data_IF_056639788076
#
_entry.id   IF_056639788076
#
_cell.length_a   1.000
_cell.length_b   1.000
_cell.length_c   1.000
_cell.angle_alpha   90.00
_cell.angle_beta   90.00
_cell.angle_gamma   90.00
#
_symmetry.space_group_name_H-M   'P 1'
#
loop_
_entity.id
_entity.type
_entity.pdbx_description
1 polymer ?
#
# COMPACT_ATOMS: atom_id res chain seq x y z
N UNK A 1 26.76 10.48 -3.85
CA UNK A 1 27.24 9.40 -3.82
C UNK A 1 25.45 8.35 -4.15
N UNK A 2 25.00 7.75 -5.32
CA UNK A 2 23.89 6.83 -5.34
C UNK A 2 23.81 5.88 -4.50
N UNK A 3 22.56 6.19 -4.29
CA UNK A 3 22.07 5.11 -2.98
C UNK A 3 22.07 3.69 -3.43
N UNK A 4 22.71 3.09 -2.66
CA UNK A 4 23.12 1.64 -2.96
C UNK A 4 21.73 0.87 -3.20
N UNK A 5 21.09 0.02 -4.01
CA UNK A 5 19.97 -0.56 -4.56
C UNK A 5 19.39 -1.17 -2.72
N UNK A 6 18.38 -0.96 -2.60
CA UNK A 6 17.55 -1.30 -1.18
C UNK A 6 17.50 -3.13 -1.63
N UNK A 7 18.66 -4.02 -0.80
CA UNK A 7 18.19 -5.03 -1.00
C UNK A 7 16.93 -5.47 0.11
N UNK A 8 15.88 -5.85 -0.65
CA UNK A 8 14.55 -6.32 0.41
C UNK A 8 14.97 -7.74 1.10
N UNK A 9 16.21 -8.21 0.62
CA UNK A 9 15.88 -9.96 1.11
C UNK A 9 15.27 -10.92 0.56
N UNK A 10 14.09 -9.86 -0.26
CA UNK A 10 12.87 -11.70 -0.82
C UNK A 10 13.69 -12.10 -2.20
N UNK A 11 13.44 -13.35 -2.41
CA UNK A 11 13.97 -14.20 -3.08
C UNK A 11 13.97 -13.86 -4.63
N UNK A 12 14.38 -13.59 -5.76
CA UNK A 12 14.21 -13.60 -7.21
C UNK A 12 13.14 -13.81 -7.58
N UNK A 13 12.15 -13.14 -7.86
CA UNK A 13 11.05 -13.11 -8.18
C UNK A 13 9.68 -13.44 -7.41
N UNK A 14 9.90 -13.22 -6.48
CA UNK A 14 8.66 -12.51 -5.49
C UNK A 14 8.41 -11.30 -5.60
N UNK A 15 6.94 -11.27 -6.43
CA UNK A 15 6.27 -10.02 -6.67
C UNK A 15 5.79 -9.28 -5.35
N UNK A 16 6.20 -7.99 -5.16
CA UNK A 16 5.92 -7.11 -3.83
C UNK A 16 4.35 -6.90 -4.68
N UNK A 17 3.60 -6.52 -3.78
CA UNK A 17 1.80 -6.32 -3.58
C UNK A 17 2.10 -4.80 -3.09
N UNK A 18 2.63 -4.65 -2.24
CA UNK A 18 2.34 -3.58 -1.29
C UNK A 18 3.90 -2.94 -0.53
N UNK A 19 4.14 -1.91 -0.24
CA UNK A 19 5.14 -1.57 0.22
C UNK A 19 4.96 0.09 1.33
N UNK A 20 5.14 0.41 2.49
CA UNK A 20 5.42 1.31 3.18
C UNK A 20 6.85 2.04 3.90
N UNK A 21 7.09 2.86 4.28
CA UNK A 21 8.78 3.52 5.23
C UNK A 21 7.96 3.95 6.51
N UNK A 22 8.18 3.87 7.36
CA UNK A 22 7.78 4.26 8.56
C UNK A 22 9.72 4.97 9.04
N UNK A 23 9.97 5.65 9.06
CA UNK A 23 11.49 6.36 9.68
C UNK A 23 12.54 5.43 8.45
N UNK A 24 13.65 4.76 8.73
CA UNK A 24 14.46 3.87 8.22
C UNK A 24 13.92 2.12 8.59
N UNK A 25 12.52 1.80 8.42
CA UNK A 25 12.25 0.81 8.57
C UNK A 25 11.13 0.22 6.84
N UNK A 26 11.72 -0.30 6.46
CA UNK A 26 10.76 -0.66 5.34
C UNK A 26 9.63 -1.87 5.51
N UNK A 27 8.62 -1.98 4.86
CA UNK A 27 6.94 -2.59 5.52
C UNK A 27 6.75 -3.39 3.96
N UNK A 28 6.52 -4.53 3.52
CA UNK A 28 6.02 -5.12 2.48
C UNK A 28 5.51 -5.91 2.57
N UNK A 29 4.33 -6.20 1.60
CA UNK A 29 3.79 -7.99 1.39
C UNK A 29 4.18 -8.32 -0.13
N UNK A 30 4.09 -9.18 -0.32
CA UNK A 30 4.30 -10.23 -1.65
C UNK A 30 2.92 -10.59 -2.06
N UNK A 31 2.86 -10.95 -4.09
CA UNK A 31 1.73 -11.02 -4.34
C UNK A 31 1.51 -12.88 -4.34
N UNK A 32 2.87 -13.34 -3.89
CA UNK A 32 2.86 -15.15 -3.32
C UNK A 32 3.06 -15.12 -2.38
N UNK A 33 3.04 -16.43 -2.07
CA UNK A 33 3.48 -17.48 -0.33
C UNK A 33 4.81 -17.64 -0.81
N UNK A 34 5.73 -17.61 -0.05
CA UNK A 34 7.48 -17.33 -0.25
C UNK A 34 8.03 -18.03 1.46
N UNK A 35 9.11 -18.68 1.51
CA UNK A 35 10.16 -19.23 2.55
C UNK A 35 10.75 -18.14 2.93
N UNK A 36 10.46 -17.20 4.55
CA UNK A 36 12.11 -16.39 4.55
C UNK A 36 12.18 -17.54 6.02
N UNK A 37 13.77 -17.54 5.40
CA UNK A 37 14.07 -18.52 6.34
C UNK A 37 13.25 -19.94 6.66
N UNK A 38 12.89 -20.41 7.93
CA UNK A 38 11.92 -21.65 8.06
C UNK A 38 11.04 -20.69 8.48
N UNK A 39 9.85 -19.41 8.34
CA UNK A 39 8.76 -19.26 8.68
C UNK A 39 8.01 -19.26 6.93
N UNK A 40 6.87 -19.39 6.80
CA UNK A 40 5.87 -18.70 5.34
C UNK A 40 5.73 -17.68 5.47
N UNK A 41 5.86 -17.09 4.51
CA UNK A 41 5.43 -15.31 4.34
C UNK A 41 4.21 -16.06 3.42
N UNK A 42 2.85 -15.26 3.64
CA UNK A 42 2.00 -15.28 2.60
C UNK A 42 1.69 -13.89 2.22
N UNK A 43 0.66 -13.46 1.27
CA UNK A 43 0.00 -12.27 0.48
C UNK A 43 -0.34 -11.74 1.30
N UNK A 44 -1.26 -11.83 2.61
CA UNK A 44 -1.47 -11.48 3.38
C UNK A 44 -0.70 -11.29 4.69
N UNK A 45 0.39 -11.61 5.13
CA UNK A 45 1.42 -11.08 6.06
C UNK A 45 2.38 -9.63 5.82
N UNK A 46 2.50 -8.71 6.40
CA UNK A 46 3.35 -7.67 6.64
C UNK A 46 4.96 -8.09 6.55
N UNK A 47 5.76 -7.94 5.82
CA UNK A 47 7.35 -8.11 6.27
C UNK A 47 8.03 -6.52 6.77
N UNK A 48 8.60 -7.00 7.86
CA UNK A 48 9.10 -5.19 7.97
C UNK A 48 10.72 -6.18 7.65
N UNK A 49 11.74 -4.87 7.02
CA UNK A 49 13.19 -4.68 7.45
C UNK A 49 13.52 -3.52 8.28
N UNK A 50 14.20 -4.08 9.22
CA UNK A 50 14.50 -3.16 10.11
C UNK A 50 16.56 -2.15 9.72
N UNK A 51 16.50 -1.28 9.50
CA UNK A 51 17.41 -0.47 9.47
C UNK A 51 18.48 -1.12 9.25
N UNK A 52 19.30 -2.15 10.17
CA UNK A 52 20.06 -2.90 10.45
C UNK A 52 20.00 -4.11 8.96
N UNK A 53 18.85 -3.86 8.31
CA UNK A 53 18.92 -5.13 6.91
C UNK A 53 18.31 -6.36 7.51
N UNK A 54 18.14 -6.45 8.89
CA UNK A 54 17.26 -7.95 9.22
C UNK A 54 15.85 -7.65 9.14
N UNK A 55 15.29 -8.95 8.41
CA UNK A 55 14.04 -8.88 7.74
C UNK A 55 13.22 -10.00 8.95
N UNK A 56 11.91 -9.32 9.37
CA UNK A 56 10.83 -9.76 10.27
C UNK A 56 9.56 -9.92 9.83
N UNK A 57 8.76 -10.69 10.05
CA UNK A 57 7.52 -10.97 10.11
C UNK A 57 6.58 -9.92 11.33
N UNK A 58 6.57 -8.77 10.48
CA UNK A 58 6.06 -7.96 11.51
C UNK A 58 4.50 -8.06 11.89
N UNK A 59 3.66 -8.48 11.07
CA UNK A 59 2.40 -8.71 11.02
C UNK A 59 1.89 -9.92 10.05
N UNK A 60 1.15 -10.54 11.20
CA UNK A 60 0.28 -11.82 10.11
C UNK A 60 -0.87 -11.79 9.95
N UNK A 61 -1.24 -11.73 8.61
CA UNK A 61 -2.56 -11.51 8.03
C UNK A 61 -4.02 -12.38 8.53
N UNK A 62 -3.38 -13.86 9.35
CA UNK A 62 -4.66 -14.21 10.18
C UNK A 62 -4.65 -14.09 11.90
N UNK A 63 -3.86 -13.20 12.13
CA UNK A 63 -3.87 -12.29 13.89
C UNK A 63 -4.59 -11.03 13.30
N UNK A 64 -4.97 -10.54 12.08
CA UNK A 64 -6.08 -9.53 11.89
C UNK A 64 -7.51 -10.38 11.21
N UNK A 65 -7.57 -11.80 11.58
CA UNK A 65 -8.68 -12.80 10.58
C UNK A 65 -8.85 -12.79 9.24
N UNK A 66 -7.89 -11.88 8.40
CA UNK A 66 -7.93 -12.38 7.10
C UNK A 66 -7.72 -13.99 6.57
N UNK A 67 -8.77 -13.81 5.86
CA UNK A 67 -8.89 -15.23 5.28
C UNK A 67 -7.65 -15.59 4.19
N UNK A 68 -7.63 -17.33 3.85
CA UNK A 68 -6.25 -16.77 2.98
C UNK A 68 -6.38 -17.09 1.61
N UNK A 69 -7.54 -16.38 0.81
CA UNK A 69 -7.75 -16.04 -0.33
C UNK A 69 -7.66 -14.43 -0.19
N UNK A 70 -7.77 -13.66 1.00
CA UNK A 70 -7.02 -12.49 0.65
C UNK A 70 -5.92 -11.89 0.45
N UNK A 71 -5.47 -10.91 -0.23
CA UNK A 71 -4.24 -10.25 -0.51
C UNK A 71 -3.96 -9.09 -0.34
N UNK A 72 -2.67 -8.57 0.68
CA UNK A 72 -2.55 -6.89 0.80
C UNK A 72 -2.77 -6.34 -0.95
N UNK A 73 -3.21 -5.07 -1.13
CA UNK A 73 -3.01 -4.41 -2.52
C UNK A 73 -2.45 -3.15 -1.97
N UNK A 74 -2.21 -2.52 -0.67
CA UNK A 74 -1.93 -1.25 -0.77
C UNK A 74 -1.28 -1.45 1.13
N UNK A 75 -0.41 -0.53 1.11
CA UNK A 75 0.17 -0.82 2.64
C UNK A 75 0.76 0.65 2.75
N UNK A 76 0.43 0.77 4.21
CA UNK A 76 0.81 2.23 5.02
C UNK A 76 1.05 1.65 6.56
N UNK A 77 2.40 1.61 6.90
CA UNK A 77 2.63 1.86 8.51
C UNK A 77 3.55 2.55 9.28
N UNK A 78 2.77 3.19 10.08
CA UNK A 78 3.05 4.47 11.45
C UNK A 78 3.22 4.20 12.58
N UNK A 79 4.43 3.58 13.09
CA UNK A 79 4.64 2.93 14.90
C UNK A 79 3.93 1.25 14.44
N UNK A 80 2.99 1.10 15.30
CA UNK A 80 1.85 0.17 15.18
C UNK A 80 0.55 -0.42 14.51
N UNK A 81 0.23 1.27 13.52
CA UNK A 81 -0.56 1.34 13.44
C UNK A 81 -0.97 1.01 11.67
N UNK A 82 -1.53 0.22 10.84
CA UNK A 82 -1.25 -0.17 9.65
C UNK A 82 -2.52 0.19 8.96
N UNK A 83 -2.32 0.77 7.49
CA UNK A 83 -3.69 1.10 7.10
C UNK A 83 -3.19 0.16 5.65
N UNK A 84 -4.45 -0.32 5.02
CA UNK A 84 -4.22 -1.55 4.12
C UNK A 84 -5.62 -1.48 3.24
N UNK A 85 -5.38 -2.04 2.05
CA UNK A 85 -6.53 -2.28 1.08
C UNK A 85 -6.24 -4.15 0.87
N UNK A 86 -7.41 -4.53 0.50
CA UNK A 86 -7.36 -6.00 -0.25
C UNK A 86 -7.26 -6.04 -1.34
N UNK A 87 -7.22 -7.35 -2.33
CA UNK A 87 -7.33 -7.14 -3.37
C UNK A 87 -8.68 -7.57 -3.99
N UNK A 88 -9.44 -8.14 -3.16
CA UNK A 88 -10.74 -8.99 -3.16
C UNK A 88 -11.64 -8.71 -2.25
N UNK A 89 -12.96 -8.66 -2.90
CA UNK A 89 -14.17 -8.38 -2.35
C UNK A 89 -14.08 -9.80 -0.88
N UNK A 90 -14.14 -9.08 0.15
CA UNK A 90 -14.46 -10.09 1.38
C UNK A 90 -15.18 -9.47 2.44
N UNK A 91 -15.58 -10.64 3.34
CA UNK A 91 -16.53 -10.58 4.91
C UNK A 91 -15.53 -10.83 5.74
N UNK A 92 -15.44 -9.89 6.55
CA UNK A 92 -13.98 -10.12 7.77
C UNK A 92 -15.06 -9.82 8.96
N UNK A 93 -15.85 -10.52 9.55
CA UNK A 93 -16.90 -10.24 10.50
C UNK A 93 -18.02 -9.89 9.90
N UNK A 94 -18.41 -8.93 11.06
CA UNK A 94 -19.42 -8.05 10.39
C UNK A 94 -18.87 -7.12 9.00
N UNK A 95 -17.68 -6.52 9.05
CA UNK A 95 -17.23 -5.88 7.92
C UNK A 95 -17.44 -6.68 6.53
N UNK A 96 -18.19 -5.85 5.60
CA UNK A 96 -18.25 -6.12 3.77
C UNK A 96 -17.02 -5.07 3.28
N UNK A 97 -16.13 -5.77 2.64
CA UNK A 97 -14.80 -4.93 2.52
C UNK A 97 -14.91 -5.26 0.97
N UNK A 98 -14.46 -4.07 0.48
CA UNK A 98 -14.11 -4.09 -0.95
C UNK A 98 -12.72 -3.73 -1.52
N UNK A 99 -11.83 -3.99 -2.68
CA UNK A 99 -10.84 -3.80 -2.95
C UNK A 99 -10.28 -2.34 -2.78
N UNK A 100 -10.64 -1.64 -2.72
CA UNK A 100 -10.87 0.23 -2.72
C UNK A 100 -11.20 0.60 -1.45
N UNK A 101 -11.31 0.16 -0.62
CA UNK A 101 -11.53 0.34 1.49
C UNK A 101 -10.27 0.70 1.60
N UNK A 102 -10.66 1.10 2.31
CA UNK A 102 -9.27 1.31 3.16
C UNK A 102 -9.28 0.80 4.89
N UNK A 103 -8.79 -0.30 5.18
CA UNK A 103 -8.98 -1.39 6.45
C UNK A 103 -7.97 -0.19 7.32
N UNK A 104 -7.98 0.00 8.79
CA UNK A 104 -6.87 0.02 9.96
C UNK A 104 -6.83 -1.27 10.96
N UNK A 105 -5.53 -1.41 10.88
CA UNK A 105 -5.36 -2.49 12.45
C UNK A 105 -4.19 -1.86 12.92
N UNK A 106 -4.59 -1.82 14.57
CA UNK A 106 -3.97 -0.74 15.86
C UNK A 106 -3.17 -1.74 16.81
N UNK A 107 -3.04 -2.99 16.48
CA UNK A 107 -2.75 -4.50 16.96
C UNK A 107 -3.38 -5.22 17.79
N UNK A 108 -4.84 -4.75 17.61
CA UNK A 108 -6.02 -5.60 18.46
C UNK A 108 -7.49 -5.67 17.55
N UNK A 109 -7.90 -4.29 16.52
CA UNK A 109 -9.00 -4.32 16.00
C UNK A 109 -8.62 -4.34 14.75
N UNK A 110 -9.21 -4.83 13.91
CA UNK A 110 -9.54 -4.62 12.57
C UNK A 110 -11.35 -3.66 12.34
N UNK A 111 -10.31 -2.21 11.52
CA UNK A 111 -11.87 -1.61 11.68
C UNK A 111 -11.79 -1.08 10.12
N UNK A 112 -12.97 -0.65 9.59
CA UNK A 112 -13.15 -0.08 8.12
C UNK A 112 -12.46 1.59 8.29
N UNK A 113 -11.69 1.99 8.30
CA UNK A 113 -11.03 3.31 8.60
C UNK A 113 -11.75 4.25 7.45
N UNK A 114 -11.40 4.28 5.95
CA UNK A 114 -12.41 4.69 5.06
C UNK A 114 -13.34 4.08 4.28
N UNK A 115 -14.72 3.81 3.81
CA UNK A 115 -15.38 3.03 2.99
C UNK A 115 -15.26 4.17 1.62
N UNK A 116 -14.82 3.34 0.55
CA UNK A 116 -14.57 3.89 -0.72
C UNK A 116 -15.69 4.64 -1.22
N UNK A 117 -16.84 4.28 -0.96
CA UNK A 117 -18.02 4.89 -1.33
C UNK A 117 -18.15 6.43 -0.82
N UNK A 118 -17.83 6.14 0.46
CA UNK A 118 -18.22 7.32 1.31
C UNK A 118 -17.32 8.49 1.06
N UNK A 119 -16.07 8.45 0.70
CA UNK A 119 -15.38 9.53 -0.18
C UNK A 119 -14.98 9.49 -1.77
N UNK A 120 -16.22 8.41 -2.45
CA UNK A 120 -16.56 8.94 -3.83
C UNK A 120 -15.48 7.94 -4.51
N UNK A 121 -15.35 6.84 -4.56
CA UNK A 121 -14.24 6.14 -5.27
C UNK A 121 -15.11 4.60 -5.35
N UNK A 122 -15.05 4.94 -7.11
CA UNK A 122 -16.05 4.25 -7.78
C UNK A 122 -15.52 2.73 -7.71
N UNK A 123 -17.02 1.87 -7.58
CA UNK A 123 -16.59 0.02 -7.04
C UNK A 123 -16.06 -0.48 -8.07
N UNK A 124 -15.31 0.14 -9.49
CA UNK A 124 -14.62 -0.78 -10.55
C UNK A 124 -13.29 -0.47 -10.33
N UNK A 125 -12.93 0.75 -9.50
CA UNK A 125 -11.27 0.68 -8.76
C UNK A 125 -11.14 -0.20 -7.60
N UNK A 126 -9.65 -0.50 -7.75
CA UNK A 126 -9.08 -0.63 -6.65
C UNK A 126 -7.72 -0.32 -6.51
N UNK A 127 -7.40 -0.21 -5.10
CA UNK A 127 -6.61 0.49 -3.93
C UNK A 127 -5.52 -0.14 -4.41
N UNK A 128 -4.07 -0.12 -5.48
CA UNK A 128 -3.30 -0.60 -5.36
C UNK A 128 -1.67 0.35 -4.25
N UNK A 129 -1.67 1.01 -4.08
CA UNK A 129 -0.92 2.39 -3.19
C UNK A 129 -1.98 2.94 -2.30
N UNK A 130 -1.06 2.99 -1.38
CA UNK A 130 -1.77 4.29 0.26
C UNK A 130 -0.57 4.34 0.89
N UNK A 131 -0.51 5.47 1.21
CA UNK A 131 0.82 6.16 2.32
C UNK A 131 0.05 7.18 3.20
N UNK A 132 0.61 7.28 4.16
CA UNK A 132 0.18 8.88 5.27
C UNK A 132 0.64 9.80 4.93
N UNK A 133 0.62 11.21 4.32
CA UNK A 133 1.14 12.05 4.52
C UNK A 133 1.10 12.78 6.08
N UNK A 134 2.56 13.63 6.48
CA UNK A 134 2.72 14.32 7.37
C UNK A 134 1.62 14.90 7.64
N UNK A 135 0.96 15.77 7.06
CA UNK A 135 -0.09 16.65 6.57
C UNK A 135 -1.68 15.97 7.25
N UNK A 136 -1.78 14.61 7.43
CA UNK A 136 -2.47 13.87 7.74
C UNK A 136 -3.81 13.09 6.51
N UNK A 137 -3.11 13.89 5.34
CA UNK A 137 -3.63 13.55 4.00
C UNK A 137 -3.33 11.95 4.29
N UNK A 138 -3.70 11.27 2.84
CA UNK A 138 -3.64 10.19 2.46
C UNK A 138 -3.01 9.95 1.03
N UNK A 139 -1.79 9.91 0.56
CA UNK A 139 -1.69 9.65 -0.57
C UNK A 139 -1.91 8.27 -1.49
N UNK A 140 -2.65 8.27 -2.96
CA UNK A 140 -3.27 6.84 -3.11
C UNK A 140 -3.21 7.19 -4.40
N UNK A 141 -2.84 5.57 -4.57
CA UNK A 141 -2.92 5.01 -6.50
C UNK A 141 -3.98 4.19 -6.88
N UNK A 142 -4.73 3.64 -7.84
CA UNK A 142 -5.52 3.02 -8.20
C UNK A 142 -5.16 2.39 -9.42
N UNK A 143 -5.60 1.21 -9.90
CA UNK A 143 -5.07 0.26 -10.91
C UNK A 143 -6.01 0.83 -12.41
N UNK A 144 -7.20 1.65 -12.18
CA UNK A 144 -8.05 2.00 -13.57
C UNK A 144 -8.34 3.26 -13.26
N UNK A 145 -8.55 4.05 -14.06
CA UNK A 145 -9.22 5.10 -14.54
C UNK A 145 -10.30 5.72 -13.91
N UNK A 146 -10.45 6.60 -13.73
CA UNK A 146 -11.57 6.94 -12.61
C UNK A 146 -11.66 8.62 -12.71
N UNK A 147 -12.56 9.12 -12.23
CA UNK A 147 -13.14 10.47 -11.49
C UNK A 147 -13.29 10.52 -10.11
N UNK A 148 -12.95 10.86 -9.38
CA UNK A 148 -13.51 10.98 -7.70
C UNK A 148 -13.91 12.49 -7.37
N UNK A 149 -14.82 12.46 -7.24
CA UNK A 149 -14.98 14.15 -6.70
C UNK A 149 -14.56 15.52 -7.70
N UNK A 150 -14.67 14.96 -9.15
CA UNK A 150 -14.24 15.66 -10.18
C UNK A 150 -12.89 16.00 -10.27
N UNK A 151 -12.03 15.31 -10.16
CA UNK A 151 -10.49 15.17 -10.39
C UNK A 151 -10.46 13.50 -11.18
N UNK A 152 -9.91 13.85 -11.94
CA UNK A 152 -9.90 12.61 -13.13
C UNK A 152 -8.55 11.94 -12.43
N UNK A 153 -8.44 11.02 -12.93
CA UNK A 153 -6.93 9.71 -12.56
C UNK A 153 -7.07 9.23 -13.70
N UNK A 154 -5.77 8.84 -14.00
CA UNK A 154 -5.19 7.63 -14.74
C UNK A 154 -4.67 6.55 -13.91
N UNK A 155 -4.52 5.07 -14.31
CA UNK A 155 -2.98 4.02 -13.38
C UNK A 155 -2.14 4.80 -13.35
N UNK A 156 -1.89 4.63 -12.58
CA UNK A 156 -0.05 5.28 -11.81
C UNK A 156 0.10 6.85 -11.77
N UNK A 157 -1.25 7.35 -11.58
CA UNK A 157 -1.66 8.60 -10.76
C UNK A 157 -1.27 8.86 -9.39
N UNK A 158 -0.32 9.72 -8.61
CA UNK A 158 -1.36 9.89 -7.06
C UNK A 158 -1.93 10.65 -7.30
N UNK A 159 -2.78 10.53 -6.24
CA UNK A 159 -4.05 11.16 -5.50
C UNK A 159 -3.64 11.67 -4.26
N UNK A 160 -4.09 12.53 -3.52
CA UNK A 160 -3.92 12.97 -2.31
C UNK A 160 -5.52 13.20 -1.44
N UNK A 161 -5.67 12.55 -0.68
CA UNK A 161 -7.43 12.79 0.10
C UNK A 161 -6.88 13.47 1.18
N UNK A 162 -7.04 14.53 1.79
CA UNK A 162 -7.65 15.26 2.71
C UNK A 162 -8.92 14.81 3.63
N UNK A 163 -8.72 13.82 4.87
CA UNK A 163 -9.95 13.42 5.47
C UNK A 163 -10.64 14.99 5.85
N UNK A 164 -9.71 15.82 6.69
CA UNK A 164 -10.60 16.99 7.05
C UNK A 164 -11.12 18.03 6.68
N UNK A 165 -11.04 18.14 4.88
CA UNK A 165 -12.10 19.03 4.32
C UNK A 165 -12.68 17.77 3.28
N UNK A 166 -12.87 16.66 3.49
CA UNK A 166 -13.26 15.48 2.54
C UNK A 166 -13.27 15.87 0.95
N UNK A 167 -11.68 15.88 0.55
CA UNK A 167 -11.56 16.91 -0.80
C UNK A 167 -10.30 15.77 -1.36
N UNK A 168 -10.20 15.72 -2.86
CA UNK A 168 -9.06 15.54 -3.06
C UNK A 168 -8.44 16.09 -4.30
N UNK A 169 -7.43 16.03 -4.82
CA UNK A 169 -6.35 17.02 -5.13
C UNK A 169 -5.22 15.94 -6.00
N UNK A 170 -4.66 16.06 -7.10
CA UNK A 170 -3.64 15.22 -7.84
C UNK A 170 -2.54 15.85 -7.24
N UNK A 171 -1.79 14.61 -6.71
CA UNK A 171 -0.50 14.62 -5.76
C UNK A 171 0.87 15.09 -7.14
N UNK A 172 0.62 13.40 -7.85
CA UNK A 172 1.86 13.57 -9.30
C UNK A 172 0.97 12.77 -10.19
N UNK A 173 1.38 12.95 -10.80
CA UNK A 173 0.76 12.06 -12.45
C UNK A 173 1.86 11.30 -12.43
N UNK A 174 1.39 10.11 -13.26
CA UNK A 174 2.29 9.11 -13.43
C UNK A 174 3.61 9.89 -14.68
N UNK A 175 3.50 10.80 -15.36
CA UNK A 175 4.23 11.05 -16.29
C UNK A 175 5.40 12.28 -15.18
N UNK A 176 5.01 12.90 -14.42
CA UNK A 176 5.84 13.22 -13.16
C UNK A 176 6.39 12.27 -12.65
N UNK A 177 6.07 11.06 -12.18
CA UNK A 177 6.70 9.43 -11.72
C UNK A 177 7.34 8.90 -13.09
N UNK A 178 7.64 9.68 -14.29
CA UNK A 178 8.51 8.51 -14.90
C UNK A 178 7.98 7.12 -15.71
N UNK A 179 5.95 7.06 -15.41
CA UNK A 179 5.75 5.61 -15.73
C UNK A 179 5.34 5.96 -17.21
N UNK A 180 6.20 5.92 -18.05
CA UNK A 180 5.85 6.50 -19.36
C UNK A 180 5.43 5.14 -20.10
N UNK A 181 5.72 3.99 -19.68
CA UNK A 181 5.60 2.40 -20.22
C UNK A 181 3.65 2.34 -20.12
N UNK A 182 3.80 1.44 -21.23
CA UNK A 182 1.86 0.94 -21.21
C UNK A 182 2.41 -0.97 -21.61
N UNK A 183 1.81 -1.69 -20.44
CA UNK A 183 1.47 -1.49 -19.20
C UNK A 183 2.53 -0.94 -18.22
N UNK A 184 3.05 -0.18 -17.22
CA UNK A 184 3.21 -0.14 -15.98
C UNK A 184 2.75 0.53 -15.26
N UNK A 185 2.39 -1.00 -14.42
CA UNK A 185 1.40 -0.83 -12.94
C UNK A 185 1.99 -0.28 -12.02
N UNK A 186 1.44 0.47 -11.31
CA UNK A 186 1.99 0.86 -10.07
C UNK A 186 1.64 -0.11 -9.02
N UNK A 187 2.30 -0.91 -8.38
CA UNK A 187 2.44 -1.94 -7.58
C UNK A 187 2.38 -2.15 -6.53
N UNK A 188 3.24 -0.70 -6.43
CA UNK A 188 3.25 -0.07 -4.70
C UNK A 188 3.82 0.89 -4.36
N UNK A 189 3.51 2.11 -4.00
CA UNK A 189 3.99 2.94 -3.18
C UNK A 189 4.48 3.22 -1.86
N UNK A 190 5.37 4.12 -1.63
CA UNK A 190 5.46 4.02 -0.63
C UNK A 190 6.01 5.90 -0.84
N UNK A 191 6.09 6.46 0.17
CA UNK A 191 6.48 7.89 0.66
C UNK A 191 6.88 8.05 2.22
N UNK A 192 8.24 8.08 2.06
CA UNK A 192 8.76 9.04 3.44
C UNK A 192 8.18 10.42 3.55
N UNK A 193 7.47 10.05 4.90
CA UNK A 193 6.94 11.51 5.16
C UNK A 193 8.24 12.89 5.31
N UNK A 194 9.45 12.75 5.24
CA UNK A 194 10.23 13.54 5.95
C UNK A 194 10.97 13.92 4.66
N UNK A 195 11.04 12.88 3.43
CA UNK A 195 11.55 13.07 2.21
C UNK A 195 11.08 12.86 0.69
N UNK A 196 9.48 12.50 0.83
CA UNK A 196 8.66 12.67 -0.07
C UNK A 196 9.04 12.10 -1.34
N UNK A 197 10.09 11.03 -0.91
CA UNK A 197 10.62 9.95 -2.19
C UNK A 197 9.75 8.71 -2.63
N UNK A 198 8.95 8.64 -3.68
CA UNK A 198 7.95 7.85 -4.55
C UNK A 198 9.40 6.66 -4.59
N UNK A 199 8.47 5.44 -4.53
CA UNK A 199 9.56 3.75 -5.02
C UNK A 199 8.06 3.50 -6.29
N UNK A 200 8.33 3.46 -7.00
CA UNK A 200 7.66 2.74 -8.01
C UNK A 200 7.97 1.09 -7.77
N UNK A 201 8.26 0.55 -7.23
CA UNK A 201 8.35 -1.11 -7.44
C UNK A 201 9.57 -1.40 -5.79
N UNK A 202 9.15 -0.94 -5.42
CA UNK A 202 10.82 -0.71 -3.78
C UNK A 202 11.77 -1.40 -3.85
N UNK A 203 12.59 -0.19 -5.09
CA UNK A 203 14.00 -0.89 -5.50
C UNK A 203 14.45 0.35 -6.19
N UNK A 204 13.93 0.95 -6.77
CA UNK A 204 14.24 2.17 -7.28
C UNK A 204 13.75 3.90 -6.53
N UNK A 205 14.48 4.26 -6.52
CA UNK A 205 14.73 5.92 -5.78
C UNK A 205 14.59 6.68 -7.08
N UNK A 206 13.42 8.11 -7.30
CA UNK A 206 13.72 8.87 -8.53
C UNK A 206 13.71 10.59 -7.21
#
# INVERSE_FOLDING_TARGET
MPALPLDLGVATGVPISALSIDGADVYFATKVSWRMDDALVTPRDVVKIASGGGATIFLRGSDMGLPPSVRMASLSVRGSEVLFSIDVHAQLGALSVRPSDVLSWNGATLELSYGANDVGIPDTTKLVGIERTGGGGLLMAFDSAATINGVALSPGDLIEYLPSAGAWGRARSRSNLGLECSPCDLTAIAADTDSETVFRNGLEAH
#
